data_IF_490375157408
#
_entry.id   IF_490375157408
#
_cell.length_a   1.000
_cell.length_b   1.000
_cell.length_c   1.000
_cell.angle_alpha   90.00
_cell.angle_beta   90.00
_cell.angle_gamma   90.00
#
_symmetry.space_group_name_H-M   'P 1'
#
loop_
_entity.id
_entity.type
_entity.pdbx_description
1 polymer ?
#
# COMPACT_ATOMS: atom_id res chain seq x y z
N UNK A 1 -6.73 -2.93 -12.41
CA UNK A 1 -5.02 -2.84 -12.36
C UNK A 1 -5.10 -3.29 -10.83
N UNK A 2 -3.69 -3.56 -10.37
CA UNK A 2 -3.68 -4.46 -9.02
C UNK A 2 -2.85 -2.85 -8.22
N UNK A 3 -3.79 -2.92 -7.32
CA UNK A 3 -3.57 -1.28 -6.50
C UNK A 3 -2.80 -1.99 -4.80
N UNK A 4 -2.41 -1.26 -4.27
CA UNK A 4 -1.42 -1.93 -2.60
C UNK A 4 -2.90 -0.85 -1.72
N UNK A 5 -3.69 -1.47 -1.10
CA UNK A 5 -4.74 -0.88 -0.21
C UNK A 5 -4.11 -1.11 0.65
N UNK A 6 -2.49 0.04 1.42
CA UNK A 6 -2.37 -0.23 2.90
C UNK A 6 -3.50 0.80 3.72
N UNK A 7 -3.64 1.89 3.07
CA UNK A 7 -4.27 3.26 3.70
C UNK A 7 -5.50 2.01 4.34
N UNK A 8 -6.24 1.24 3.74
CA UNK A 8 -7.02 0.37 4.24
C UNK A 8 -6.79 -0.71 5.94
N UNK A 9 -5.32 -0.77 5.92
CA UNK A 9 -4.60 -2.29 6.36
C UNK A 9 -4.41 -0.95 7.80
N UNK A 10 -4.08 0.29 7.55
CA UNK A 10 -3.08 1.27 8.53
C UNK A 10 -4.28 1.51 9.42
N UNK A 11 -5.96 1.91 8.69
CA UNK A 11 -6.73 1.96 9.61
C UNK A 11 -6.95 0.97 10.19
N UNK A 12 -7.30 -0.06 9.78
CA UNK A 12 -7.84 -1.42 10.61
C UNK A 12 -6.97 -1.58 11.65
N UNK A 13 -5.83 -1.55 11.68
CA UNK A 13 -4.86 -1.70 12.72
C UNK A 13 -4.48 -0.23 13.43
N UNK A 14 -4.77 1.27 13.17
CA UNK A 14 -4.65 1.87 14.37
C UNK A 14 -3.05 2.59 14.18
N UNK A 15 -2.37 2.04 13.07
CA UNK A 15 -1.20 2.82 13.06
C UNK A 15 -1.04 3.83 11.86
N UNK A 16 0.25 4.27 11.96
CA UNK A 16 0.82 5.63 11.06
C UNK A 16 1.28 5.14 9.81
N UNK A 17 1.26 5.38 9.20
CA UNK A 17 2.59 5.21 8.21
C UNK A 17 3.84 5.13 8.65
N UNK A 18 4.16 6.40 9.21
CA UNK A 18 6.02 6.16 10.07
C UNK A 18 5.80 5.21 10.95
N UNK A 19 4.73 4.57 11.66
CA UNK A 19 5.06 3.83 12.63
C UNK A 19 5.35 2.80 11.82
N UNK A 20 4.87 2.42 10.79
CA UNK A 20 4.74 1.34 9.59
C UNK A 20 6.30 0.97 9.22
N UNK A 21 6.39 2.37 8.65
CA UNK A 21 7.60 2.54 7.94
C UNK A 21 8.88 2.08 9.20
N UNK A 22 8.91 2.63 10.48
CA UNK A 22 9.72 2.03 11.03
C UNK A 22 9.54 0.61 11.63
N UNK A 23 8.51 0.06 11.95
CA UNK A 23 8.84 -1.35 11.91
C UNK A 23 9.20 -2.48 11.47
N UNK A 24 8.62 -1.65 9.70
CA UNK A 24 9.38 -3.11 8.74
C UNK A 24 10.60 -2.02 8.13
N UNK A 25 11.17 -1.54 8.55
CA UNK A 25 12.55 -0.82 8.04
C UNK A 25 11.91 0.07 6.79
N UNK A 26 11.27 0.32 6.41
CA UNK A 26 10.80 0.96 5.15
C UNK A 26 11.44 2.39 5.18
N UNK A 27 12.02 2.76 3.95
CA UNK A 27 12.72 4.40 3.74
C UNK A 27 11.35 5.30 3.80
N UNK A 28 11.00 6.34 3.93
CA UNK A 28 10.70 7.06 4.00
C UNK A 28 10.12 7.41 2.70
N UNK A 29 10.68 7.42 1.40
CA UNK A 29 10.71 7.53 0.11
C UNK A 29 9.84 6.34 -0.49
N UNK A 30 10.33 5.00 -0.02
CA UNK A 30 9.39 3.79 -0.11
C UNK A 30 7.78 3.90 0.37
N UNK A 31 7.91 4.27 1.29
CA UNK A 31 7.03 4.58 2.13
C UNK A 31 5.72 5.51 1.83
N UNK A 32 6.37 6.80 0.88
CA UNK A 32 6.15 7.67 0.64
C UNK A 32 5.10 7.70 -1.24
N UNK A 33 5.73 6.30 -1.35
CA UNK A 33 5.33 5.88 -2.78
C UNK A 33 4.36 4.92 -2.48
N UNK A 34 4.55 4.39 -1.56
CA UNK A 34 3.48 3.00 -1.74
C UNK A 34 2.06 3.51 -0.59
N UNK A 35 2.29 5.00 -0.40
CA UNK A 35 0.93 5.01 0.91
C UNK A 35 -0.22 5.49 -0.35
N UNK A 36 0.48 6.04 -1.83
CA UNK A 36 -0.58 7.01 -2.26
C UNK A 36 -1.30 5.28 -3.31
N UNK A 37 -0.59 4.07 -3.38
CA UNK A 37 -1.52 2.70 -3.75
C UNK A 37 -0.90 3.05 -5.39
N UNK A 38 -0.34 3.70 -5.75
CA UNK A 38 0.16 4.24 -7.37
C UNK A 38 1.06 3.49 -7.65
N UNK A 39 1.87 2.00 -6.94
CA UNK A 39 3.09 1.89 -7.52
C UNK A 39 2.59 0.90 -8.68
N UNK A 40 3.53 0.87 -9.75
CA UNK A 40 3.58 -0.09 -10.47
C UNK A 40 4.73 -2.03 -10.40
N UNK A 41 5.26 -1.04 -9.34
CA UNK A 41 6.29 -2.74 -8.66
C UNK A 41 6.16 -2.66 -7.12
N UNK A 42 6.42 -3.57 -6.71
CA UNK A 42 7.01 -4.10 -4.97
C UNK A 42 7.41 -5.11 -5.14
N UNK A 43 8.52 -4.87 -4.09
CA UNK A 43 9.34 -6.43 -3.79
C UNK A 43 9.41 -7.04 -3.03
N UNK A 44 8.94 -8.39 -3.03
CA UNK A 44 8.61 -8.91 -2.14
C UNK A 44 8.95 -9.20 -0.98
N UNK A 45 10.48 -8.35 -1.45
CA UNK A 45 11.40 -8.29 0.19
C UNK A 45 10.06 -6.73 1.18
N UNK A 46 9.80 -6.09 0.06
CA UNK A 46 8.70 -5.03 0.96
C UNK A 46 7.49 -5.42 1.31
N UNK A 47 7.11 -5.92 0.51
CA UNK A 47 5.94 -6.64 0.77
C UNK A 47 5.65 -7.39 2.06
N UNK A 48 7.12 -8.27 2.23
CA UNK A 48 7.24 -9.41 3.66
C UNK A 48 7.42 -8.19 4.34
N UNK A 49 8.00 -7.17 4.48
CA UNK A 49 8.06 -6.38 5.61
C UNK A 49 6.87 -5.59 6.04
N UNK A 50 5.89 -5.55 5.03
CA UNK A 50 4.30 -4.87 5.57
C UNK A 50 3.61 -5.69 5.93
N UNK A 51 3.78 -6.92 5.55
CA UNK A 51 2.91 -8.46 6.47
C UNK A 51 3.08 -8.82 7.36
N UNK A 52 4.41 -8.74 7.71
CA UNK A 52 5.31 -8.89 9.26
C UNK A 52 4.61 -7.83 10.28
N UNK A 53 5.25 -6.48 9.76
CA UNK A 53 4.45 -5.13 10.32
C UNK A 53 2.98 -4.93 11.06
N UNK A 54 2.25 -5.16 9.65
CA UNK A 54 0.80 -5.44 10.27
C UNK A 54 0.09 -6.81 10.50
N UNK A 55 1.11 -7.79 10.73
CA UNK A 55 0.76 -9.40 11.07
C UNK A 55 -0.49 -9.20 9.91
N UNK A 56 -0.79 -9.03 8.91
CA UNK A 56 -1.33 -9.68 7.71
C UNK A 56 -0.82 -10.32 6.65
N UNK A 57 -1.82 -10.76 5.72
CA UNK A 57 -1.23 -11.46 4.78
C UNK A 57 -1.36 -10.66 3.25
N UNK A 58 -1.02 -11.30 2.05
CA UNK A 58 -0.21 -9.80 1.22
C UNK A 58 -1.95 -9.58 0.44
N UNK A 59 -2.98 -10.36 0.38
CA UNK A 59 -3.90 -10.23 0.06
C UNK A 59 -4.88 -9.57 1.01
N UNK A 60 -4.40 -9.01 1.75
CA UNK A 60 -5.12 -7.72 3.00
C UNK A 60 -4.93 -6.30 2.15
N UNK A 61 -3.31 -6.59 1.77
CA UNK A 61 -3.05 -5.12 0.86
C UNK A 61 -2.90 -5.15 -0.37
N UNK A 62 -3.29 -6.20 -1.50
CA UNK A 62 -3.45 -6.37 -2.38
C UNK A 62 -4.53 -6.76 -3.08
N UNK A 63 -5.11 -5.40 -4.03
CA UNK A 63 -6.15 -6.08 -4.74
C UNK A 63 -6.20 -5.78 -5.95
N UNK A 64 -7.25 -6.07 -6.79
CA UNK A 64 -7.53 -6.20 -8.17
C UNK A 64 -8.65 -4.87 -8.45
N UNK A 65 -8.36 -4.01 -9.21
CA UNK A 65 -9.50 -3.57 -9.74
C UNK A 65 -9.27 -2.67 -11.11
N UNK A 66 -10.96 -2.88 -11.28
CA UNK A 66 -10.76 -2.31 -12.64
C UNK A 66 -10.38 -0.88 -13.13
N UNK A 67 -9.42 -0.72 -14.11
CA UNK A 67 -9.15 1.02 -14.27
C UNK A 67 -9.51 1.82 -14.36
N UNK A 68 -10.69 1.75 -14.28
CA UNK A 68 -11.97 3.19 -14.44
C UNK A 68 -12.06 3.36 -13.09
N UNK A 69 -12.51 2.41 -11.91
CA UNK A 69 -12.78 2.35 -10.56
C UNK A 69 -11.39 2.75 -9.85
N UNK A 70 -10.29 2.35 -10.51
CA UNK A 70 -9.10 3.03 -9.99
C UNK A 70 -8.59 4.12 -10.37
N UNK A 71 -9.02 5.03 -11.59
CA UNK A 71 -9.05 6.10 -11.92
C UNK A 71 -9.68 6.70 -10.76
N UNK A 72 -11.16 6.52 -11.02
CA UNK A 72 -12.28 7.27 -9.81
C UNK A 72 -11.35 7.38 -8.21
N UNK A 73 -11.14 6.51 -8.19
CA UNK A 73 -10.55 6.31 -6.56
C UNK A 73 -9.16 6.79 -6.32
N UNK A 74 -8.65 7.25 -7.30
CA UNK A 74 -7.23 7.94 -6.99
C UNK A 74 -7.01 9.24 -7.47
N UNK A 75 -8.10 9.51 -8.27
CA UNK A 75 -8.11 10.68 -9.44
C UNK A 75 -7.18 10.66 -10.62
N UNK A 76 -6.73 9.53 -11.30
CA UNK A 76 -5.60 9.60 -12.34
C UNK A 76 -6.52 9.76 -13.94
N UNK A 77 -8.03 10.24 -13.61
CA UNK A 77 -8.65 10.60 -14.45
C UNK A 77 -7.76 11.82 -15.55
N UNK A 78 -7.36 11.47 -16.56
CA UNK A 78 -6.84 12.09 -17.21
C UNK A 78 -7.43 13.36 -17.86
N UNK A 79 -7.08 14.61 -17.72
CA UNK A 79 -7.50 15.31 -17.92
C UNK A 79 -7.11 15.73 -19.40
#
# INVERSE_FOLDING_TARGET
MIILRLDRMLAERKISSKELAERGGISQVNMSRIKTGKVSAVRFSTLDAICRALDCQPGDVLEYMPDDEADNLFGLKDE
#
